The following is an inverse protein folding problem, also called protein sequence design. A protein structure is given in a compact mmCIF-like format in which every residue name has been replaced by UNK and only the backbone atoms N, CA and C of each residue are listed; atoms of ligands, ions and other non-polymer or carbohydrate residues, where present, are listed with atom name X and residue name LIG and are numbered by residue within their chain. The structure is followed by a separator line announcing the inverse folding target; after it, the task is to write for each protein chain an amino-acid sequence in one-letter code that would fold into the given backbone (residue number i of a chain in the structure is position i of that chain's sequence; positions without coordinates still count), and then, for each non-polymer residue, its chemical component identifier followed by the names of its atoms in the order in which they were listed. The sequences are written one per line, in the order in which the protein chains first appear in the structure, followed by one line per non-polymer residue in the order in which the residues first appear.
data_IF_938077814405
#
_entry.id   IF_938077814405
#
_cell.length_a   1.000
_cell.length_b   1.000
_cell.length_c   1.000
_cell.angle_alpha   90.00
_cell.angle_beta   90.00
_cell.angle_gamma   90.00
#
_symmetry.space_group_name_H-M   'P 1'
#
loop_
_entity.id
_entity.type
_entity.pdbx_description
1 polymer ?
#
# COMPACT_ATOMS: atom_id res chain seq x y z
N UNK A 1 26.06 20.62 -5.64
CA UNK A 1 25.80 19.13 -6.67
C UNK A 1 24.25 18.29 -5.66
N UNK A 2 23.82 18.70 -5.13
CA UNK A 2 22.50 18.01 -4.76
C UNK A 2 21.07 18.64 -5.45
N UNK A 3 21.49 19.67 -6.10
CA UNK A 3 20.25 19.88 -6.04
C UNK A 3 20.51 20.99 -8.17
N UNK A 4 22.04 19.95 -8.54
CA UNK A 4 21.84 20.19 -10.41
C UNK A 4 20.79 19.72 -11.31
N UNK A 5 19.94 18.72 -10.81
CA UNK A 5 18.81 17.63 -11.45
C UNK A 5 17.72 18.91 -10.77
N UNK A 6 17.85 20.03 -10.51
CA UNK A 6 16.18 21.34 -10.52
C UNK A 6 16.57 21.98 -11.52
N UNK A 7 17.48 22.30 -11.77
CA UNK A 7 18.15 23.18 -12.48
C UNK A 7 17.56 23.55 -13.93
N UNK A 8 16.71 23.94 -14.76
CA UNK A 8 16.28 24.32 -15.74
C UNK A 8 17.55 24.60 -16.94
N UNK A 9 17.29 24.32 -18.23
CA UNK A 9 18.42 24.66 -19.07
C UNK A 9 19.09 26.03 -19.08
N UNK A 10 18.22 26.97 -18.68
CA UNK A 10 19.09 28.28 -18.44
C UNK A 10 19.16 28.57 -16.45
N UNK A 11 20.07 27.91 -15.76
CA UNK A 11 20.24 28.00 -14.32
C UNK A 11 18.92 28.25 -13.47
N UNK A 12 17.62 28.33 -14.17
CA UNK A 12 16.31 28.48 -13.56
C UNK A 12 16.18 27.38 -12.26
N UNK A 13 15.44 27.73 -11.16
CA UNK A 13 14.94 26.76 -9.97
C UNK A 13 13.42 26.96 -9.70
N UNK A 14 12.66 26.02 -10.64
CA UNK A 14 11.36 26.38 -10.39
C UNK A 14 10.60 25.91 -8.94
N UNK A 15 10.00 26.60 -7.95
CA UNK A 15 9.34 26.21 -6.97
C UNK A 15 7.89 26.15 -6.86
N UNK A 16 6.62 25.47 -6.56
CA UNK A 16 5.69 25.46 -6.74
C UNK A 16 4.69 25.09 -5.23
N UNK A 17 4.04 25.12 -4.69
CA UNK A 17 3.36 24.47 -3.72
C UNK A 17 3.31 23.27 -4.08
N UNK A 18 3.35 22.77 -2.71
CA UNK A 18 2.95 20.95 -2.71
C UNK A 18 2.06 20.31 -3.62
N UNK A 19 1.69 19.35 -4.61
CA UNK A 19 0.99 18.32 -5.17
C UNK A 19 -0.38 18.26 -3.98
N UNK A 20 -1.25 17.46 -4.76
CA UNK A 20 -2.56 16.42 -3.95
C UNK A 20 -3.02 17.68 -3.22
N UNK A 21 -2.37 18.87 -3.16
CA UNK A 21 -3.01 20.15 -1.80
C UNK A 21 -3.49 21.43 -2.92
N UNK A 22 -4.85 22.03 -1.96
CA UNK A 22 -5.15 23.00 -2.45
C UNK A 22 -4.17 24.10 -2.07
N UNK A 23 -3.97 25.35 -3.15
CA UNK A 23 -3.18 26.11 -2.98
C UNK A 23 -3.65 27.29 -2.15
N UNK A 24 -3.73 27.76 -1.51
CA UNK A 24 -3.83 28.99 -0.66
C UNK A 24 -2.85 30.10 -1.32
N UNK A 25 -2.52 30.59 -1.12
CA UNK A 25 -1.14 31.47 -1.36
C UNK A 25 -0.22 31.57 -1.52
N UNK A 26 0.55 31.87 -2.00
CA UNK A 26 2.10 31.66 -2.69
C UNK A 26 2.09 30.08 -3.11
N UNK A 27 3.19 29.60 -1.87
CA UNK A 27 3.68 28.18 -1.78
C UNK A 27 2.48 27.58 -0.72
N UNK A 28 1.89 28.08 0.27
CA UNK A 28 0.92 27.77 1.14
C UNK A 28 -0.58 27.46 0.68
N UNK A 29 -0.33 25.58 0.93
CA UNK A 29 -1.05 24.68 0.73
C UNK A 29 -2.38 24.61 2.03
N UNK A 30 -3.37 24.42 1.31
CA UNK A 30 -4.43 23.42 2.53
C UNK A 30 -4.29 21.88 2.81
N UNK A 31 -3.64 21.99 4.09
CA UNK A 31 -3.47 21.15 4.56
C UNK A 31 -4.58 19.94 5.56
N UNK A 32 -5.42 20.63 5.26
CA UNK A 32 -7.07 19.53 5.93
C UNK A 32 -7.62 18.64 5.63
N UNK A 33 -7.69 18.03 4.27
CA UNK A 33 -7.75 16.79 3.67
C UNK A 33 -6.53 15.96 4.12
N UNK A 34 -4.95 16.22 4.15
CA UNK A 34 -4.42 15.47 4.95
C UNK A 34 -4.52 15.25 6.15
N UNK A 35 -4.50 16.01 7.54
CA UNK A 35 -4.90 15.64 8.67
C UNK A 35 -6.05 15.03 9.07
N UNK A 36 -6.99 15.03 8.15
CA UNK A 36 -8.71 14.80 7.78
C UNK A 36 -8.22 12.72 7.66
N UNK A 37 -7.44 12.88 7.10
CA UNK A 37 -6.64 11.29 6.52
C UNK A 37 -5.85 11.07 8.04
N UNK A 38 -4.79 11.60 8.13
CA UNK A 38 -4.46 10.88 9.36
C UNK A 38 -5.10 11.00 10.86
N UNK A 39 -6.22 11.29 10.97
CA UNK A 39 -7.19 11.44 11.97
C UNK A 39 -7.99 10.09 11.59
N UNK A 40 -8.45 9.60 10.36
CA UNK A 40 -8.94 8.69 10.07
C UNK A 40 -8.14 7.18 10.53
N UNK A 41 -7.06 7.54 10.63
CA UNK A 41 -6.69 6.00 10.98
C UNK A 41 -5.93 5.90 12.61
N UNK A 42 -7.13 6.60 13.39
CA UNK A 42 -6.70 6.38 14.98
C UNK A 42 -5.30 6.68 15.37
N UNK A 43 -4.45 7.91 15.61
CA UNK A 43 -3.34 7.94 15.61
C UNK A 43 -2.75 7.66 16.38
N UNK A 44 -3.40 7.22 17.88
CA UNK A 44 -3.19 6.81 19.11
C UNK A 44 -2.66 5.35 19.72
N UNK A 45 -2.48 5.19 20.68
CA UNK A 45 -2.11 4.13 21.31
C UNK A 45 -3.59 3.19 21.80
N UNK A 46 -3.71 2.57 21.77
CA UNK A 46 -4.98 1.71 22.36
C UNK A 46 -4.39 0.35 22.90
N UNK A 47 -4.06 0.88 24.11
CA UNK A 47 -3.50 -0.72 24.97
C UNK A 47 -5.36 -1.48 25.74
N UNK A 48 -4.67 -2.59 26.15
CA UNK A 48 -5.80 -3.20 26.47
C UNK A 48 -6.03 -2.93 27.67
N UNK A 49 -4.79 -2.51 28.50
CA UNK A 49 -4.99 -2.48 30.07
C UNK A 49 -4.61 -1.41 30.48
N UNK A 50 -5.51 -1.10 31.85
CA UNK A 50 -5.26 0.37 32.30
C UNK A 50 -3.28 0.78 32.42
N UNK A 51 -3.24 1.86 32.23
CA UNK A 51 -2.07 2.66 32.70
C UNK A 51 -1.50 2.33 34.22
N UNK A 52 0.24 1.48 33.61
CA UNK A 52 0.47 1.19 34.87
C UNK A 52 1.27 1.95 35.80
N UNK A 53 1.59 1.53 36.63
CA UNK A 53 2.41 2.53 38.04
C UNK A 53 3.89 2.73 36.96
N UNK A 54 3.94 2.63 36.41
CA UNK A 54 5.73 3.03 35.57
C UNK A 54 4.79 2.79 34.04
N UNK A 55 6.35 2.95 33.22
CA UNK A 55 6.21 2.70 31.72
C UNK A 55 5.55 0.99 31.30
N UNK A 56 5.08 1.20 30.26
CA UNK A 56 4.88 0.14 29.54
C UNK A 56 6.71 -0.74 28.70
N UNK A 57 6.86 -1.95 29.34
CA UNK A 57 7.66 -2.75 28.79
C UNK A 57 7.89 -2.68 26.81
N UNK A 58 8.87 -2.66 26.71
CA UNK A 58 9.60 -2.77 24.65
C UNK A 58 10.43 -2.80 24.74
N UNK A 59 10.18 -4.59 23.94
CA UNK A 59 11.95 -4.89 23.85
C UNK A 59 12.39 -3.77 22.39
N UNK A 60 14.00 -3.53 22.72
CA UNK A 60 14.64 -3.10 21.04
C UNK A 60 14.41 -3.64 19.92
N UNK A 61 13.84 -5.32 20.11
CA UNK A 61 13.28 -5.67 18.57
C UNK A 61 11.60 -5.51 18.10
N UNK A 62 10.97 -5.09 18.97
CA UNK A 62 9.90 -4.72 18.88
C UNK A 62 9.59 -3.49 18.88
N UNK A 63 10.60 -2.48 19.70
CA UNK A 63 10.87 -0.89 18.85
C UNK A 63 11.03 -1.04 17.57
N UNK A 64 12.65 -1.59 16.69
CA UNK A 64 12.91 -1.36 15.90
C UNK A 64 11.46 -1.70 14.72
N UNK A 65 10.36 -2.16 14.61
CA UNK A 65 9.32 -2.42 14.25
C UNK A 65 8.52 -1.38 14.00
N UNK A 66 8.87 -0.13 14.52
CA UNK A 66 8.39 1.25 14.41
C UNK A 66 9.38 2.66 13.96
N UNK A 67 10.18 1.50 14.66
CA UNK A 67 10.93 3.04 14.85
C UNK A 67 11.27 4.22 13.63
N UNK A 68 11.48 3.56 12.21
CA UNK A 68 11.22 4.42 11.40
C UNK A 68 9.86 4.92 11.09
N UNK A 69 8.73 4.48 11.18
CA UNK A 69 7.54 4.96 11.01
C UNK A 69 7.07 6.17 11.76
N UNK A 70 8.16 5.88 13.11
CA UNK A 70 8.16 7.16 14.07
C UNK A 70 8.73 8.22 13.53
N UNK A 71 9.82 8.00 12.80
CA UNK A 71 10.33 9.63 12.53
C UNK A 71 9.79 10.45 11.93
N UNK A 72 8.57 10.14 10.96
CA UNK A 72 7.50 10.79 9.89
C UNK A 72 7.36 12.36 10.68
N UNK A 73 7.56 13.44 10.35
CA UNK A 73 7.38 14.68 10.44
C UNK A 73 6.33 15.63 10.04
N UNK A 74 5.30 14.39 9.86
CA UNK A 74 4.35 15.12 9.06
C UNK A 74 4.27 16.03 7.89
N UNK A 75 4.98 16.37 7.30
CA UNK A 75 5.85 17.32 6.08
C UNK A 75 4.84 17.14 4.77
N UNK A 76 4.04 16.35 4.46
CA UNK A 76 3.50 16.27 3.72
C UNK A 76 3.92 15.92 1.87
N UNK A 77 5.47 15.73 2.06
CA UNK A 77 5.99 15.45 0.93
C UNK A 77 5.53 14.19 -0.21
N UNK A 78 5.76 12.90 1.26
CA UNK A 78 5.47 12.02 0.15
C UNK A 78 4.01 11.70 -0.17
N UNK A 79 2.82 12.71 0.47
CA UNK A 79 1.58 13.18 -0.07
C UNK A 79 1.15 13.64 -1.45
N UNK A 80 2.27 15.06 -1.38
CA UNK A 80 2.18 15.78 -2.56
C UNK A 80 2.52 14.79 -3.97
N UNK A 81 3.44 14.12 -3.65
CA UNK A 81 3.74 12.85 -5.23
C UNK A 81 3.34 11.81 -5.17
N UNK A 82 2.31 11.17 -4.88
CA UNK A 82 1.72 10.31 -4.69
C UNK A 82 0.44 9.93 -6.08
N UNK A 83 0.60 9.19 -7.05
CA UNK A 83 0.05 9.11 -8.14
C UNK A 83 -1.17 8.14 -8.15
N UNK A 84 -1.23 7.80 -7.04
CA UNK A 84 -2.76 7.30 -6.34
C UNK A 84 -3.48 8.57 -6.02
N UNK A 85 -3.32 9.18 -5.71
CA UNK A 85 -3.81 10.69 -4.39
C UNK A 85 -4.32 11.89 -5.83
N UNK A 86 -3.63 11.40 -7.13
CA UNK A 86 -4.23 12.34 -8.33
C UNK A 86 -5.42 11.63 -8.94
N UNK A 87 -5.32 10.59 -8.86
CA UNK A 87 -6.68 9.83 -9.12
C UNK A 87 -7.98 9.78 -8.73
N UNK A 88 -7.37 9.58 -7.39
CA UNK A 88 -7.98 8.53 -6.20
C UNK A 88 -8.12 9.66 -4.99
N UNK A 89 -9.06 10.49 -4.51
CA UNK A 89 -9.02 11.61 -3.54
C UNK A 89 -9.66 10.57 -2.35
N UNK A 90 -9.99 9.47 -2.27
CA UNK A 90 -10.83 8.80 -1.15
C UNK A 90 -9.38 8.10 -0.65
N UNK A 91 -8.54 7.83 -1.38
CA UNK A 91 -7.18 7.27 -0.95
C UNK A 91 -6.77 7.97 0.05
N UNK A 92 -6.70 7.22 1.55
CA UNK A 92 -5.64 7.56 2.49
C UNK A 92 -4.79 8.25 2.61
N UNK A 93 -3.84 7.75 1.73
CA UNK A 93 -2.34 8.43 1.08
C UNK A 93 -1.52 7.55 2.35
N UNK A 94 0.28 8.07 1.52
CA UNK A 94 1.44 7.23 1.79
C UNK A 94 1.59 7.91 3.35
N UNK A 95 1.31 8.95 3.68
CA UNK A 95 1.64 9.59 5.55
C UNK A 95 0.19 8.73 6.28
N UNK A 96 -0.47 8.73 6.23
CA UNK A 96 -1.40 8.52 7.02
C UNK A 96 -1.56 6.87 7.01
N UNK A 97 -1.30 6.39 5.90
CA UNK A 97 -0.76 4.82 6.61
C UNK A 97 1.09 4.16 6.89
N UNK A 98 1.44 5.25 6.58
CA UNK A 98 2.48 4.98 7.41
C UNK A 98 2.54 5.44 9.05
N UNK A 99 1.72 6.39 9.04
CA UNK A 99 1.13 6.62 10.73
C UNK A 99 0.77 5.40 11.25
N UNK A 100 -0.58 4.78 10.44
CA UNK A 100 -1.01 3.73 10.52
C UNK A 100 -0.19 2.35 11.57
N UNK A 101 0.66 2.07 10.24
CA UNK A 101 1.97 1.12 10.37
C UNK A 101 2.66 1.00 12.13
N UNK A 102 2.91 2.71 12.37
CA UNK A 102 3.68 2.55 14.00
C UNK A 102 2.33 2.55 14.82
N UNK A 103 1.33 1.81 14.41
CA UNK A 103 0.35 1.38 15.79
C UNK A 103 0.12 -0.19 15.51
N UNK A 104 -0.17 -0.42 13.79
CA UNK A 104 -0.39 -1.83 13.89
C UNK A 104 0.74 -2.74 14.23
N UNK A 105 2.04 -2.16 14.19
CA UNK A 105 3.49 -2.89 14.60
C UNK A 105 3.79 -3.04 16.00
N UNK A 106 3.15 -1.82 16.49
CA UNK A 106 3.48 -1.65 18.18
C UNK A 106 2.90 -3.09 19.41
N UNK A 107 3.89 -3.40 20.10
CA UNK A 107 3.44 -4.77 20.66
C UNK A 107 2.46 -3.98 22.04
N UNK A 108 2.49 -2.73 22.28
CA UNK A 108 1.54 -2.15 23.40
C UNK A 108 0.30 -1.80 23.18
N UNK A 109 0.03 -2.12 21.61
CA UNK A 109 -1.37 -1.85 21.22
C UNK A 109 -1.99 -3.20 20.67
N UNK A 110 -3.55 -3.02 21.22
CA UNK A 110 -4.37 -4.14 21.57
C UNK A 110 -5.05 -3.93 20.45
N UNK A 111 -5.39 -3.46 18.80
CA UNK A 111 -6.20 -3.11 18.17
C UNK A 111 -5.60 -3.63 16.72
N UNK A 112 -5.03 -4.01 16.56
CA UNK A 112 -4.04 -4.90 14.93
C UNK A 112 -5.45 -5.27 14.86
N UNK A 113 -5.82 -6.28 15.02
CA UNK A 113 -6.67 -6.63 14.08
C UNK A 113 -7.68 -5.72 13.43
N UNK A 114 -8.81 -5.11 14.28
CA UNK A 114 -9.23 -3.89 13.86
C UNK A 114 -8.79 -2.69 13.13
N UNK A 115 -7.63 -2.51 13.30
CA UNK A 115 -6.82 -1.66 12.48
C UNK A 115 -6.66 -1.87 10.89
N UNK A 116 -5.98 -3.24 11.18
CA UNK A 116 -6.33 -4.04 9.53
C UNK A 116 -7.01 -4.30 8.87
N UNK A 117 -8.39 -4.39 9.65
CA UNK A 117 -9.86 -4.55 8.73
C UNK A 117 -9.95 -3.44 8.52
N UNK A 118 -10.41 -2.56 9.00
CA UNK A 118 -10.42 -0.33 8.92
C UNK A 118 -9.70 -0.04 7.99
N UNK A 119 -7.90 -0.51 7.77
CA UNK A 119 -7.89 0.12 6.66
C UNK A 119 -7.80 -1.19 5.36
N UNK A 120 -8.30 -1.82 5.20
CA UNK A 120 -8.63 -2.61 4.03
C UNK A 120 -9.78 -2.78 3.72
N UNK A 121 -10.59 -1.49 3.71
CA UNK A 121 -11.83 -1.07 2.91
C UNK A 121 -11.36 -0.27 2.11
N UNK A 122 -12.66 0.47 1.26
CA UNK A 122 -11.79 0.91 0.43
C UNK A 122 -11.17 2.25 0.58
N UNK A 123 -10.36 3.02 -0.42
CA UNK A 123 -9.70 4.05 0.26
C UNK A 123 -8.54 3.51 1.09
N UNK A 124 -8.26 2.02 1.71
CA UNK A 124 -7.44 2.03 1.99
C UNK A 124 -5.78 1.51 1.59
N UNK A 125 -5.28 0.59 2.34
CA UNK A 125 -3.95 0.15 2.13
C UNK A 125 -4.29 -0.72 0.49
N UNK A 126 -5.18 -1.19 0.18
CA UNK A 126 -5.25 -1.97 -1.26
C UNK A 126 -5.53 -1.15 -1.96
N UNK A 127 -5.58 -0.19 -2.06
CA UNK A 127 -5.37 0.69 -3.49
C UNK A 127 -4.62 1.85 -3.82
N UNK A 128 -3.19 1.64 -3.12
CA UNK A 128 -1.86 1.72 -3.48
C UNK A 128 -1.70 1.31 -4.43
N UNK A 129 -1.31 2.06 -5.63
CA UNK A 129 -0.48 1.54 -6.92
C UNK A 129 1.05 0.74 -6.76
N UNK A 130 1.86 0.93 -6.04
CA UNK A 130 3.02 0.33 -5.91
C UNK A 130 4.16 1.49 -6.57
N UNK A 131 3.68 2.96 -6.85
CA UNK A 131 4.73 3.83 -7.56
C UNK A 131 6.24 3.73 -6.74
N UNK A 132 6.16 4.12 -5.46
CA UNK A 132 7.06 4.24 -4.90
C UNK A 132 7.84 5.60 -4.32
N UNK A 133 7.19 6.95 -5.56
CA UNK A 133 7.57 8.11 -4.61
C UNK A 133 8.01 8.42 -3.45
N UNK A 134 7.09 8.53 -2.86
CA UNK A 134 6.64 8.20 -1.28
C UNK A 134 7.96 8.00 -0.70
N UNK A 135 8.84 6.87 -1.03
CA UNK A 135 10.02 6.53 -0.29
C UNK A 135 10.82 7.80 -1.27
N UNK A 136 11.03 8.01 -2.12
CA UNK A 136 12.41 8.63 -3.25
C UNK A 136 12.10 10.25 -2.42
N UNK A 137 11.21 10.70 -2.08
CA UNK A 137 10.14 11.81 -1.82
C UNK A 137 10.51 12.48 -0.30
N UNK A 138 11.01 11.65 0.49
CA UNK A 138 10.81 11.46 2.23
C UNK A 138 11.97 11.87 2.43
N UNK A 139 11.83 12.69 3.41
CA UNK A 139 12.68 13.52 3.39
C UNK A 139 13.76 12.84 5.22
N UNK A 140 12.98 11.88 5.34
CA UNK A 140 13.39 11.07 6.87
C UNK A 140 13.20 9.47 6.09
N UNK A 141 13.76 8.62 7.10
CA UNK A 141 14.04 7.29 7.04
C UNK A 141 12.52 6.55 7.11
N UNK A 142 11.18 7.27 7.12
CA UNK A 142 9.97 6.55 7.12
C UNK A 142 9.52 5.34 6.45
N UNK A 143 10.27 5.73 5.06
CA UNK A 143 9.92 4.51 4.08
C UNK A 143 8.25 4.45 3.73
N UNK A 144 7.54 5.38 3.77
CA UNK A 144 5.82 4.84 3.52
C UNK A 144 5.47 3.59 2.76
N UNK A 145 6.42 3.63 1.60
CA UNK A 145 5.82 2.14 1.10
C UNK A 145 5.69 1.11 1.29
N UNK A 146 7.16 1.10 2.11
CA UNK A 146 7.33 -0.69 3.01
C UNK A 146 6.60 -0.75 3.85
N UNK A 147 5.92 0.40 4.89
CA UNK A 147 5.30 0.45 5.68
C UNK A 147 3.81 -0.02 5.38
N UNK A 148 3.20 0.43 4.36
CA UNK A 148 2.12 -0.15 3.34
C UNK A 148 2.11 -1.81 3.40
N UNK A 149 3.06 -2.07 2.58
CA UNK A 149 3.20 -3.48 2.11
C UNK A 149 3.62 -4.02 3.75
N UNK A 150 3.84 -3.97 4.93
CA UNK A 150 4.03 -4.17 6.04
C UNK A 150 2.34 -4.91 6.36
N UNK A 151 1.92 -3.38 6.57
CA UNK A 151 0.08 -3.48 7.14
C UNK A 151 -0.51 -4.73 5.85
N UNK A 152 -0.09 -4.60 4.60
CA UNK A 152 -0.61 -5.43 4.04
C UNK A 152 -0.30 -6.93 4.07
N UNK A 153 0.88 -7.77 4.64
CA UNK A 153 1.43 -8.63 5.24
C UNK A 153 0.66 -8.71 6.56
N UNK A 154 0.35 -8.24 7.70
CA UNK A 154 -0.58 -8.14 8.94
C UNK A 154 -1.95 -8.65 8.62
N UNK A 155 -2.73 -7.76 7.62
CA UNK A 155 -4.35 -8.07 7.30
C UNK A 155 -3.90 -9.36 6.65
N UNK A 156 -2.87 -10.06 5.65
CA UNK A 156 -3.47 -11.27 5.62
C UNK A 156 -3.04 -12.35 6.26
N UNK A 157 -1.76 -12.03 7.30
CA UNK A 157 -2.04 -13.01 7.97
C UNK A 157 -3.26 -13.28 9.35
N UNK A 158 -3.81 -11.92 9.35
CA UNK A 158 -4.98 -12.06 9.82
C UNK A 158 -6.17 -12.22 9.26
N UNK A 159 -6.11 -12.97 8.70
CA UNK A 159 -7.35 -13.26 7.36
C UNK A 159 -8.17 -12.65 6.96
N UNK A 160 -7.21 -11.04 6.95
CA UNK A 160 -8.60 -9.97 6.47
C UNK A 160 -8.10 -9.78 4.84
N UNK A 161 -8.51 -10.94 4.14
CA UNK A 161 -8.54 -10.98 2.70
C UNK A 161 -9.43 -11.15 1.94
N UNK A 162 -10.73 -11.13 2.65
CA UNK A 162 -12.32 -10.85 1.55
C UNK A 162 -12.51 -9.67 0.85
N UNK A 163 -11.19 -8.77 0.52
CA UNK A 163 -11.23 -7.66 -0.60
C UNK A 163 -11.04 -8.12 -1.77
N UNK A 164 -11.54 -7.06 -2.92
CA UNK A 164 -10.50 -7.43 -4.22
C UNK A 164 -8.78 -7.49 -4.45
N UNK A 165 -8.03 -6.38 -3.49
CA UNK A 165 -7.14 -6.19 -3.32
C UNK A 165 -5.98 -7.39 -2.60
N UNK A 166 -6.56 -7.47 -2.02
CA UNK A 166 -6.09 -9.09 -1.33
C UNK A 166 -6.42 -10.42 -1.62
N UNK A 167 -7.55 -10.42 -2.28
CA UNK A 167 -7.29 -11.75 -3.68
C UNK A 167 -6.79 -11.59 -4.84
N UNK A 168 -6.34 -10.59 -5.47
CA UNK A 168 -5.72 -9.99 -6.47
C UNK A 168 -3.65 -10.70 -6.08
N UNK A 169 -3.72 -10.18 -4.99
CA UNK A 169 -2.37 -10.09 -4.21
C UNK A 169 -1.75 -11.74 -4.10
N UNK A 170 -3.07 -12.45 -3.49
CA UNK A 170 -3.31 -14.03 -3.34
C UNK A 170 -3.72 -14.78 -5.08
N UNK A 171 -3.99 -14.37 -5.59
CA UNK A 171 -4.41 -14.85 -6.92
C UNK A 171 -3.33 -14.91 -7.76
N UNK A 172 -2.56 -13.71 -7.53
CA UNK A 172 -0.88 -13.50 -8.03
C UNK A 172 -0.39 -14.15 -7.40
N UNK A 173 0.50 -14.69 -6.29
CA UNK A 173 0.96 -15.40 -5.70
C UNK A 173 0.80 -17.01 -5.62
N UNK A 174 -0.38 -17.23 -5.73
CA UNK A 174 -0.74 -18.44 -6.13
C UNK A 174 -0.71 -19.10 -7.55
N UNK A 175 -0.67 -17.80 -8.27
CA UNK A 175 -0.28 -18.35 -9.95
C UNK A 175 1.06 -18.83 -10.23
N UNK A 176 2.43 -18.08 -9.49
CA UNK A 176 3.42 -17.80 -9.32
C UNK A 176 3.80 -19.36 -8.72
N UNK A 177 3.14 -19.64 -7.57
CA UNK A 177 3.46 -20.83 -7.36
C UNK A 177 3.34 -22.38 -7.67
N UNK A 178 1.79 -21.86 -8.36
CA UNK A 178 1.66 -22.84 -8.92
C UNK A 178 2.16 -23.72 -10.21
N UNK A 179 2.51 -22.85 -11.30
CA UNK A 179 3.23 -23.11 -12.27
C UNK A 179 4.50 -21.95 -12.86
N UNK A 180 4.62 -20.87 -11.56
CA UNK A 180 6.02 -20.34 -12.38
C UNK A 180 5.88 -18.85 -12.75
N UNK A 181 4.52 -19.33 -13.72
CA UNK A 181 3.92 -18.12 -14.53
C UNK A 181 2.43 -17.22 -14.11
N UNK A 182 2.52 -16.44 -14.80
CA UNK A 182 0.72 -15.49 -14.47
C UNK A 182 0.19 -15.95 -15.34
N UNK A 183 -1.23 -16.40 -14.57
CA UNK A 183 -2.42 -17.01 -15.73
C UNK A 183 -3.27 -15.70 -15.66
N UNK A 184 -3.08 -15.04 -16.56
CA UNK A 184 -3.50 -13.38 -16.77
C UNK A 184 -5.51 -13.34 -16.84
N UNK A 185 -5.58 -14.91 -17.69
CA UNK A 185 -6.74 -14.81 -17.63
C UNK A 185 -7.98 -15.67 -16.43
N UNK A 186 -7.55 -16.09 -15.34
CA UNK A 186 -7.37 -16.14 -14.37
C UNK A 186 -8.07 -15.44 -12.81
N UNK A 187 -6.79 -14.33 -12.73
CA UNK A 187 -6.61 -13.21 -12.21
C UNK A 187 -7.78 -12.36 -12.10
N UNK A 188 -8.42 -11.70 -13.25
CA UNK A 188 -9.56 -11.24 -13.07
C UNK A 188 -10.44 -11.88 -12.64
N UNK A 189 -11.20 -13.08 -13.09
CA UNK A 189 -12.01 -13.91 -11.86
C UNK A 189 -11.66 -14.12 -10.73
N UNK A 190 -10.39 -14.31 -10.07
CA UNK A 190 -10.45 -14.72 -8.72
C UNK A 190 -10.04 -13.11 -7.70
N UNK A 191 -9.86 -12.29 -8.40
CA UNK A 191 -9.92 -10.92 -7.56
C UNK A 191 -11.07 -10.67 -7.41
N UNK A 192 -11.84 -10.45 -8.58
CA UNK A 192 -13.31 -9.97 -8.60
C UNK A 192 -14.30 -11.08 -7.58
N UNK A 193 -14.27 -12.31 -7.50
CA UNK A 193 -14.60 -13.33 -7.15
C UNK A 193 -15.32 -14.46 -8.33
N UNK A 194 -15.19 -15.58 -7.91
CA UNK A 194 -15.99 -16.36 -8.64
C UNK A 194 -17.51 -16.34 -8.48
N UNK A 195 -18.03 -15.64 -7.49
CA UNK A 195 -19.81 -15.78 -7.20
C UNK A 195 -19.39 -13.98 -7.15
N UNK A 196 -18.80 -13.41 -8.01
CA UNK A 196 -19.38 -12.22 -8.06
C UNK A 196 -20.17 -11.87 -9.52
N UNK A 197 -21.07 -12.00 -9.85
CA UNK A 197 -21.73 -12.10 -11.41
C UNK A 197 -21.61 -10.84 -11.58
N UNK A 198 -22.17 -9.66 -11.01
CA UNK A 198 -22.36 -8.20 -11.58
C UNK A 198 -20.62 -7.28 -11.80
N UNK A 199 -19.74 -8.00 -11.17
CA UNK A 199 -18.41 -7.90 -11.24
C UNK A 199 -18.00 -8.12 -12.14
N UNK A 200 -18.09 -9.47 -12.36
CA UNK A 200 -17.71 -10.38 -13.82
C UNK A 200 -17.84 -10.24 -15.15
N UNK A 201 -19.16 -9.65 -15.23
CA UNK A 201 -19.91 -8.75 -16.90
C UNK A 201 -19.42 -7.55 -16.29
N UNK A 202 -18.57 -6.50 -15.57
CA UNK A 202 -18.27 -5.56 -16.01
C UNK A 202 -16.65 -5.46 -16.64
N UNK A 203 -16.44 -6.56 -16.73
CA UNK A 203 -15.18 -7.06 -17.51
C UNK A 203 -15.31 -7.44 -18.69
N UNK A 204 -16.57 -7.93 -19.43
CA UNK A 204 -16.93 -8.01 -20.64
C UNK A 204 -16.21 -7.18 -21.92
N UNK A 205 -16.57 -5.88 -21.63
CA UNK A 205 -16.31 -4.57 -22.19
C UNK A 205 -14.67 -4.81 -22.55
N UNK A 206 -14.13 -5.40 -21.25
CA UNK A 206 -12.55 -4.83 -21.39
C UNK A 206 -11.84 -5.86 -22.58
N UNK A 207 -12.45 -7.21 -22.28
CA UNK A 207 -12.04 -8.81 -22.74
C UNK A 207 -12.53 -8.33 -24.44
N UNK A 208 -13.97 -7.79 -24.70
CA UNK A 208 -14.15 -7.70 -26.40
C UNK A 208 -12.99 -6.24 -27.00
N UNK A 209 -12.74 -5.40 -26.17
CA UNK A 209 -11.78 -4.56 -26.84
C UNK A 209 -10.14 -5.67 -26.97
N UNK A 210 -9.90 -6.08 -25.80
CA UNK A 210 -8.25 -6.91 -25.91
C UNK A 210 -8.50 -8.05 -27.15
N UNK A 211 -9.47 -8.72 -26.98
CA UNK A 211 -9.79 -9.22 -28.80
C UNK A 211 -9.88 -8.34 -29.29
N UNK A 212 -10.17 -7.46 -30.15
CA UNK A 212 -10.20 -6.62 -31.12
C UNK A 212 -9.17 -6.01 -31.23
N UNK A 213 -7.80 -5.77 -30.26
CA UNK A 213 -6.53 -5.10 -30.60
C UNK A 213 -5.71 -6.98 -30.63
N UNK A 214 -6.14 -8.16 -30.36
CA UNK A 214 -5.29 -9.31 -30.59
C UNK A 214 -4.20 -9.45 -29.35
N UNK A 215 -4.81 -8.78 -28.05
CA UNK A 215 -4.12 -9.01 -26.92
C UNK A 215 -4.96 -9.75 -25.85
N UNK A 216 -5.30 -10.60 -26.32
CA UNK A 216 -5.99 -11.16 -25.63
C UNK A 216 -4.31 -12.64 -25.23
N UNK A 217 -4.74 -12.96 -24.09
CA UNK A 217 -3.74 -13.97 -23.06
C UNK A 217 -3.78 -15.17 -23.63
N UNK A 218 -2.96 -16.25 -23.86
CA UNK A 218 -3.01 -17.60 -23.88
C UNK A 218 -4.09 -18.08 -23.42
N UNK A 219 -4.62 -19.14 -24.04
CA UNK A 219 -5.70 -19.90 -23.58
C UNK A 219 -5.25 -21.53 -22.67
N UNK A 220 -4.20 -22.01 -23.44
CA UNK A 220 -3.48 -22.89 -22.73
C UNK A 220 -2.04 -22.21 -21.73
N UNK A 221 -2.62 -22.01 -20.60
CA UNK A 221 -1.30 -22.21 -19.57
C UNK A 221 -0.26 -23.01 -19.31
N UNK A 222 0.80 -22.29 -19.29
CA UNK A 222 1.75 -23.35 -19.06
C UNK A 222 2.66 -23.11 -18.05
N UNK A 223 3.23 -23.89 -17.71
CA UNK A 223 3.93 -24.07 -15.84
C UNK A 223 5.49 -23.34 -17.14
N UNK A 224 6.29 -23.26 -16.02
CA UNK A 224 8.12 -23.24 -16.25
C UNK A 224 8.61 -24.18 -16.36
N UNK A 225 10.03 -24.36 -17.24
CA UNK A 225 10.74 -25.89 -16.70
C UNK A 225 11.26 -26.01 -15.47
N UNK A 226 11.50 -24.91 -14.68
CA UNK A 226 12.24 -25.23 -13.00
C UNK A 226 10.94 -24.91 -12.30
N UNK A 227 9.61 -24.93 -12.38
CA UNK A 227 8.65 -24.62 -11.84
C UNK A 227 8.81 -25.77 -10.14
N UNK A 228 9.30 -26.48 -9.77
CA UNK A 228 9.78 -27.29 -8.88
C UNK A 228 10.28 -26.74 -7.97
N UNK A 229 11.79 -26.39 -8.62
CA UNK A 229 12.53 -24.89 -7.61
C UNK A 229 11.65 -23.49 -7.19
N UNK A 230 10.57 -22.98 -7.92
CA UNK A 230 9.88 -22.25 -7.51
C UNK A 230 9.08 -22.35 -6.30
N UNK A 231 8.42 -24.03 -6.23
CA UNK A 231 7.72 -24.33 -5.39
C UNK A 231 8.13 -24.41 -4.01
N UNK A 232 9.91 -24.99 -4.27
CA UNK A 232 11.05 -24.51 -3.18
C UNK A 232 11.53 -23.55 -2.37
N UNK A 233 11.61 -22.72 -3.41
CA UNK A 233 11.53 -21.23 -2.72
C UNK A 233 10.43 -20.97 -1.59
N UNK A 234 9.26 -21.14 -2.30
CA UNK A 234 7.83 -21.08 -1.74
C UNK A 234 7.92 -21.97 -0.41
N UNK A 235 8.12 -22.92 -0.21
CA UNK A 235 7.91 -23.91 1.06
C UNK A 235 8.93 -23.65 1.78
N UNK A 236 10.01 -22.91 1.35
CA UNK A 236 11.12 -22.30 2.12
C UNK A 236 10.47 -21.11 2.72
N UNK A 237 9.95 -20.48 1.85
CA UNK A 237 9.49 -18.95 2.76
C UNK A 237 8.23 -18.74 3.70
N UNK A 238 7.67 -20.10 3.54
CA UNK A 238 6.16 -20.37 4.16
C UNK A 238 6.67 -20.79 5.63
N UNK A 239 7.64 -21.55 5.83
CA UNK A 239 8.47 -22.02 7.46
C UNK A 239 8.97 -20.54 8.20
#
# INVERSE_FOLDING_TARGET
RQGEHLLDNDDTITLEPLGNMKPIKDLAVDFTPFWDKINKVKPYLEPKDEPPAKERHQSPEEFLLIDDSSTCIMCGACYSDCNTLEVDDDFLGPAALAKAQRFVGDSRDSKTLQRVQDLSEPGGIWDCTHCGECVERCPKPARPFDRIKEIMTVALEKGVHNNNGARHALSFTNSVKRSGNLNENRIPVESMGFFNIPGLLSLIPIGLRMLLKGKVPPIIHHSIEEVDDVKRIFKELDQ
#
